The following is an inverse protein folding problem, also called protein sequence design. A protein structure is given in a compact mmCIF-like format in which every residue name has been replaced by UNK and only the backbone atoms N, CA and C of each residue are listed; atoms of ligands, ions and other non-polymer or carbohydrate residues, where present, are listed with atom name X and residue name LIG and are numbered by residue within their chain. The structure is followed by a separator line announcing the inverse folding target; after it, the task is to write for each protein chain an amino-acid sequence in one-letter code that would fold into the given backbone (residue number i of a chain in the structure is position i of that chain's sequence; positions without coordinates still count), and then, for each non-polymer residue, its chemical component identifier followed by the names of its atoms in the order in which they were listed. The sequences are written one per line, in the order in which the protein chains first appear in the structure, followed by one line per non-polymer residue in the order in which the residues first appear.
data_IF_038584010981
#
_entry.id   IF_038584010981
#
_cell.length_a   1.000
_cell.length_b   1.000
_cell.length_c   1.000
_cell.angle_alpha   90.00
_cell.angle_beta   90.00
_cell.angle_gamma   90.00
#
_symmetry.space_group_name_H-M   'P 1'
#
loop_
_entity.id
_entity.type
_entity.pdbx_description
1 polymer ?
#
# COMPACT_ATOMS: atom_id res chain seq x y z
N UNK A 1 -5.57 -9.36 -25.24
CA UNK A 1 -6.31 -8.49 -24.67
C UNK A 1 -5.67 -7.36 -25.28
N UNK A 2 -6.50 -6.14 -24.92
CA UNK A 2 -6.19 -4.66 -25.83
C UNK A 2 -5.88 -4.10 -24.48
N UNK A 3 -6.30 -4.22 -23.51
CA UNK A 3 -6.04 -3.79 -22.20
C UNK A 3 -6.28 -4.85 -20.85
N UNK A 4 -4.44 -4.65 -19.56
CA UNK A 4 -4.75 -5.63 -18.67
C UNK A 4 -4.69 -4.66 -17.33
N UNK A 5 -5.46 -4.98 -16.05
CA UNK A 5 -4.90 -4.59 -15.18
C UNK A 5 -4.69 -5.65 -14.28
N UNK A 6 -3.37 -5.26 -13.48
CA UNK A 6 -2.44 -5.85 -12.32
C UNK A 6 -3.21 -5.38 -11.19
N UNK A 7 -3.96 -6.49 -9.96
CA UNK A 7 -4.11 -5.53 -8.46
C UNK A 7 -5.28 -5.23 -8.59
N UNK A 8 -6.31 -5.61 -9.17
CA UNK A 8 -7.73 -4.70 -9.16
C UNK A 8 -8.91 -5.10 -7.88
N UNK A 9 -7.77 -5.21 -7.26
CA UNK A 9 -8.58 -5.55 -5.61
C UNK A 9 -8.11 -4.55 -4.88
N UNK A 10 -7.00 -4.24 -5.13
CA UNK A 10 -6.57 -3.05 -4.23
C UNK A 10 -7.02 -1.77 -4.51
N UNK A 11 -7.29 -1.07 -3.79
CA UNK A 11 -7.39 0.86 -3.60
C UNK A 11 -6.99 1.36 -4.73
N UNK A 12 -6.41 1.28 -5.30
CA UNK A 12 -5.69 1.76 -6.73
C UNK A 12 -6.65 0.99 -7.44
N UNK A 13 -6.33 -0.54 -7.89
CA UNK A 13 -6.78 -1.04 -8.76
C UNK A 13 -8.29 -0.61 -8.80
N UNK A 14 -8.76 -1.02 -7.80
CA UNK A 14 -10.02 -1.07 -7.65
C UNK A 14 -10.68 0.03 -7.97
N UNK A 15 -10.32 1.50 -7.93
CA UNK A 15 -10.84 2.51 -8.53
C UNK A 15 -10.68 2.84 -9.62
N UNK A 16 -9.40 2.17 -10.36
CA UNK A 16 -9.17 1.93 -11.56
C UNK A 16 -10.46 1.60 -12.16
N UNK A 17 -10.86 -0.20 -12.16
CA UNK A 17 -11.43 -0.93 -12.58
C UNK A 17 -12.95 -0.30 -12.61
N UNK A 18 -13.38 0.58 -11.32
CA UNK A 18 -14.69 1.65 -11.39
C UNK A 18 -14.83 2.37 -12.29
N UNK A 19 -13.53 3.33 -12.24
CA UNK A 19 -13.68 4.03 -13.65
C UNK A 19 -13.62 3.64 -15.17
N UNK A 20 -13.23 2.73 -15.31
CA UNK A 20 -12.72 1.89 -16.65
C UNK A 20 -12.67 0.46 -16.61
N UNK A 21 -13.38 0.39 -17.98
CA UNK A 21 -13.98 -1.38 -18.08
C UNK A 21 -12.07 -2.23 -18.67
N UNK A 22 -11.54 -2.42 -17.76
CA UNK A 22 -10.54 -3.64 -18.96
C UNK A 22 -10.81 -4.54 -19.28
N UNK A 23 -10.56 -5.08 -20.28
CA UNK A 23 -10.56 -6.14 -21.45
C UNK A 23 -10.46 -7.12 -20.40
N UNK A 24 -9.24 -7.44 -19.68
CA UNK A 24 -8.41 -7.97 -18.72
C UNK A 24 -8.43 -7.72 -17.05
N UNK A 25 -8.26 -8.37 -16.24
CA UNK A 25 -7.97 -7.45 -14.83
C UNK A 25 -7.41 -8.97 -13.93
N UNK A 26 -6.84 -8.80 -13.43
CA UNK A 26 -6.37 -9.71 -11.98
C UNK A 26 -5.78 -9.62 -11.08
N UNK A 27 -5.45 -9.99 -9.97
CA UNK A 27 -4.75 -9.83 -8.86
C UNK A 27 -3.43 -10.76 -8.78
N UNK A 28 -2.80 -10.86 -7.61
CA UNK A 28 -1.53 -11.31 -7.27
C UNK A 28 -1.51 -13.04 -7.00
N UNK A 29 -2.98 -13.38 -6.49
CA UNK A 29 -3.11 -15.15 -6.74
C UNK A 29 -3.46 -15.28 -7.82
N UNK A 30 -4.03 -14.81 -9.03
CA UNK A 30 -4.50 -15.02 -10.25
C UNK A 30 -3.43 -15.14 -11.62
N UNK A 31 -2.27 -14.02 -10.81
CA UNK A 31 -1.53 -13.19 -11.80
C UNK A 31 -0.63 -14.18 -13.71
N UNK A 32 -0.54 -15.29 -12.79
CA UNK A 32 -0.39 -16.34 -13.67
C UNK A 32 -0.92 -16.34 -14.81
N UNK A 33 -2.68 -16.50 -14.67
CA UNK A 33 -3.61 -16.44 -16.25
C UNK A 33 -3.08 -15.36 -16.86
N UNK A 34 -2.67 -14.38 -16.66
CA UNK A 34 -2.05 -13.36 -18.01
C UNK A 34 -0.63 -13.50 -18.30
N UNK A 35 0.24 -14.27 -18.04
CA UNK A 35 1.30 -14.37 -18.52
C UNK A 35 1.37 -15.25 -19.79
N UNK A 36 1.92 -14.39 -20.84
CA UNK A 36 1.79 -14.39 -22.17
C UNK A 36 0.84 -13.96 -22.89
N UNK A 37 -0.28 -13.16 -22.41
CA UNK A 37 -1.37 -12.25 -23.09
C UNK A 37 -0.74 -10.91 -23.67
N UNK A 38 0.18 -10.76 -23.67
CA UNK A 38 1.03 -9.42 -24.44
C UNK A 38 -0.07 -8.80 -24.84
N UNK A 39 -0.44 -7.48 -23.28
CA UNK A 39 -1.68 -6.65 -23.86
C UNK A 39 -0.97 -5.40 -24.48
N UNK A 40 -1.97 -4.62 -25.30
CA UNK A 40 -1.08 -3.27 -25.79
C UNK A 40 -1.25 -2.41 -24.61
N UNK A 41 -1.77 -2.69 -23.44
CA UNK A 41 -1.43 -1.40 -22.32
C UNK A 41 -1.58 -2.42 -21.18
N UNK A 42 -0.67 -2.66 -20.12
CA UNK A 42 -0.73 -3.17 -19.08
C UNK A 42 -0.99 -1.87 -17.98
N UNK A 43 -1.96 -1.90 -17.51
CA UNK A 43 -1.35 -0.97 -15.89
C UNK A 43 -1.64 -2.01 -14.48
N UNK A 44 -0.14 -1.97 -14.30
CA UNK A 44 0.33 -2.47 -13.34
C UNK A 44 0.32 -2.04 -11.39
N UNK A 45 -0.66 -2.36 -10.72
CA UNK A 45 -0.97 -1.79 -9.63
C UNK A 45 -1.04 -3.08 -8.61
N UNK A 46 -0.35 -3.66 -9.19
CA UNK A 46 -0.17 -5.26 -7.98
C UNK A 46 0.86 -5.36 -6.96
N UNK A 47 1.58 -3.95 -6.81
CA UNK A 47 2.76 -4.40 -5.67
C UNK A 47 1.91 -3.60 -4.31
N UNK A 48 1.84 -4.33 -2.96
CA UNK A 48 1.36 -4.18 -2.09
C UNK A 48 1.97 -2.59 -1.52
N UNK A 49 1.02 -1.98 -0.54
CA UNK A 49 1.15 -0.48 -0.05
C UNK A 49 1.17 -0.67 1.34
N UNK A 50 2.18 -1.50 2.27
CA UNK A 50 2.34 -2.11 3.56
C UNK A 50 3.52 -1.02 3.81
N UNK A 51 3.87 0.01 3.72
CA UNK A 51 4.84 0.69 4.34
C UNK A 51 5.61 0.40 5.92
N UNK A 52 4.90 -0.13 6.68
CA UNK A 52 5.17 -0.59 7.88
C UNK A 52 5.86 -2.17 7.60
N UNK A 53 5.28 -3.18 6.99
CA UNK A 53 5.61 -4.14 6.75
C UNK A 53 7.22 -4.20 5.61
N UNK A 54 7.12 -3.61 5.12
CA UNK A 54 8.51 -3.29 3.92
C UNK A 54 9.27 -3.17 5.17
N UNK A 55 9.28 -1.77 5.72
CA UNK A 55 10.58 -1.44 7.09
C UNK A 55 10.66 -2.40 7.50
N UNK A 56 10.17 -3.10 8.24
CA UNK A 56 10.05 -4.33 9.27
C UNK A 56 10.74 -5.74 8.37
N UNK A 57 10.50 -5.79 7.67
CA UNK A 57 11.40 -6.97 6.66
C UNK A 57 11.76 -6.90 5.23
N UNK A 58 12.82 -5.83 4.89
CA UNK A 58 13.30 -5.17 3.32
C UNK A 58 13.50 -6.23 2.75
N UNK A 59 13.87 -7.30 2.76
CA UNK A 59 14.37 -8.56 1.93
C UNK A 59 13.20 -8.95 1.59
N UNK A 60 12.24 -9.61 2.80
CA UNK A 60 11.01 -10.17 1.88
C UNK A 60 10.06 -8.95 1.43
N UNK A 61 10.14 -7.66 1.07
CA UNK A 61 8.91 -6.85 1.04
C UNK A 61 10.26 -6.86 -0.54
N UNK A 62 11.47 -6.70 -0.83
CA UNK A 62 12.59 -7.14 -2.24
C UNK A 62 12.40 -7.97 -2.89
N UNK A 63 11.76 -8.73 -2.08
CA UNK A 63 11.11 -10.55 -3.32
C UNK A 63 9.83 -10.41 -3.98
N UNK A 64 9.60 -9.11 -3.11
CA UNK A 64 7.82 -9.08 -4.04
C UNK A 64 8.28 -8.22 -5.08
N UNK A 65 9.36 -7.26 -5.31
CA UNK A 65 9.83 -6.32 -6.17
C UNK A 65 10.20 -7.40 -7.32
N UNK A 66 10.84 -8.41 -7.04
CA UNK A 66 11.47 -9.17 -7.72
C UNK A 66 10.37 -9.98 -8.83
N UNK A 67 9.69 -10.24 -8.17
CA UNK A 67 9.04 -11.00 -8.69
C UNK A 67 7.18 -10.11 -9.39
N UNK A 68 6.80 -8.93 -9.05
CA UNK A 68 6.66 -8.04 -9.77
C UNK A 68 7.40 -7.87 -11.32
N UNK A 69 8.36 -8.17 -11.11
CA UNK A 69 9.31 -8.05 -12.26
C UNK A 69 9.50 -8.92 -13.43
N UNK A 70 9.14 -9.98 -13.08
CA UNK A 70 9.27 -11.10 -13.05
C UNK A 70 7.96 -11.64 -14.00
N UNK A 71 6.72 -10.78 -13.46
CA UNK A 71 5.49 -10.69 -13.64
C UNK A 71 5.11 -10.11 -15.07
N UNK A 72 5.82 -9.02 -15.24
CA UNK A 72 6.03 -8.28 -16.04
C UNK A 72 6.62 -8.94 -17.15
N UNK A 73 7.61 -9.54 -17.38
CA UNK A 73 8.17 -10.76 -18.12
C UNK A 73 7.63 -10.91 -18.89
N UNK A 74 7.24 -12.06 -17.76
CA UNK A 74 6.11 -13.32 -18.20
C UNK A 74 4.41 -12.49 -18.67
N UNK A 75 4.19 -11.45 -18.32
CA UNK A 75 3.04 -11.02 -19.51
C UNK A 75 3.43 -10.08 -20.45
N UNK A 76 4.40 -9.80 -20.82
CA UNK A 76 5.17 -9.12 -21.49
C UNK A 76 4.24 -8.26 -22.70
N UNK A 77 4.11 -7.11 -21.92
CA UNK A 77 2.73 -5.62 -22.41
C UNK A 77 3.70 -4.68 -23.44
N UNK A 78 2.94 -4.21 -24.47
CA UNK A 78 3.73 -3.83 -25.34
C UNK A 78 3.77 -2.37 -25.07
N UNK A 79 2.50 -1.74 -23.93
CA UNK A 79 3.14 -0.69 -23.15
C UNK A 79 2.78 -0.33 -21.40
N UNK A 80 3.09 -0.37 -21.25
CA UNK A 80 3.08 -0.22 -19.18
C UNK A 80 2.85 1.14 -18.67
N UNK A 81 2.15 1.10 -17.95
CA UNK A 81 2.04 2.03 -16.67
C UNK A 81 2.08 1.47 -15.13
N UNK A 82 3.16 1.39 -14.79
CA UNK A 82 3.83 1.20 -13.50
C UNK A 82 3.37 1.98 -12.11
N UNK A 83 2.58 1.76 -11.60
CA UNK A 83 2.04 2.24 -10.22
C UNK A 83 3.00 2.00 -9.12
N UNK A 84 3.21 3.35 -8.59
CA UNK A 84 4.36 3.60 -7.47
C UNK A 84 3.96 4.51 -6.74
N UNK A 85 5.18 5.32 -6.39
CA UNK A 85 4.99 6.05 -4.73
C UNK A 85 5.72 7.43 -4.83
N UNK A 86 5.59 8.22 -4.24
CA UNK A 86 6.38 9.25 -3.85
C UNK A 86 7.40 9.29 -2.67
N UNK A 87 7.18 8.06 -1.97
CA UNK A 87 8.00 7.53 -0.88
C UNK A 87 9.33 7.55 -2.02
N UNK A 88 9.67 7.05 -2.96
CA UNK A 88 10.91 7.36 -3.26
C UNK A 88 11.59 8.81 -3.33
N UNK A 89 11.08 9.37 -2.62
CA UNK A 89 12.03 10.54 -2.34
C UNK A 89 11.86 10.09 -1.02
N UNK A 90 13.20 11.05 -0.37
CA UNK A 90 13.21 10.95 1.10
C UNK A 90 12.53 12.06 1.82
N UNK A 91 12.14 13.32 1.46
CA UNK A 91 11.58 14.39 1.31
C UNK A 91 10.83 14.57 0.03
N UNK A 92 9.72 14.44 0.24
CA UNK A 92 8.76 14.88 -0.94
C UNK A 92 8.43 16.38 -1.47
N UNK A 93 8.54 17.29 -0.21
CA UNK A 93 8.17 18.35 -0.35
C UNK A 93 9.44 19.11 -2.02
N UNK A 94 8.45 19.78 -2.81
CA UNK A 94 8.78 21.02 -4.17
C UNK A 94 9.87 19.28 -4.48
N UNK A 95 9.20 18.41 -4.68
CA UNK A 95 9.95 17.24 -5.82
C UNK A 95 9.06 17.33 -7.09
N UNK A 96 10.00 17.14 -8.08
CA UNK A 96 9.48 17.26 -9.50
C UNK A 96 9.88 15.54 -10.15
N UNK A 97 9.36 15.26 -11.54
CA UNK A 97 9.37 13.80 -11.76
C UNK A 97 11.19 13.32 -12.24
N UNK A 98 11.61 14.93 -12.51
CA UNK A 98 13.46 14.58 -12.87
C UNK A 98 13.98 14.57 -11.46
N UNK A 99 13.59 14.76 -10.84
CA UNK A 99 14.15 14.87 -9.29
C UNK A 99 15.24 13.19 -8.73
N UNK A 100 16.52 13.34 -8.89
CA UNK A 100 16.94 12.11 -8.56
C UNK A 100 16.80 11.77 -6.98
N UNK A 101 16.44 10.64 -6.38
CA UNK A 101 15.95 10.22 -5.39
C UNK A 101 17.35 9.94 -4.15
N UNK A 102 17.38 10.58 -3.01
CA UNK A 102 18.14 9.96 -2.45
C UNK A 102 18.28 8.70 -1.42
N UNK A 103 19.30 7.56 -1.95
CA UNK A 103 19.05 6.56 -2.28
C UNK A 103 19.60 5.97 -0.51
N UNK A 104 20.74 6.45 -0.16
CA UNK A 104 21.24 6.58 1.24
C UNK A 104 19.84 6.77 2.16
N UNK A 105 19.60 7.41 1.86
CA UNK A 105 18.39 8.13 2.98
C UNK A 105 16.96 7.68 3.21
N UNK A 106 16.78 6.86 1.89
CA UNK A 106 15.41 6.25 1.83
C UNK A 106 15.00 5.08 2.88
N UNK A 107 14.03 4.81 3.51
CA UNK A 107 13.63 3.82 4.01
C UNK A 107 13.24 2.81 3.11
N UNK A 108 13.52 1.39 3.27
CA UNK A 108 13.75 0.35 3.02
C UNK A 108 12.36 -0.36 1.74
N UNK A 109 11.01 0.60 2.10
CA UNK A 109 9.74 0.96 1.71
C UNK A 109 10.16 1.48 0.26
N UNK A 110 10.62 2.77 0.52
CA UNK A 110 10.95 3.72 -1.13
C UNK A 110 12.20 3.50 -1.62
N UNK A 111 13.07 2.57 -0.95
CA UNK A 111 14.31 2.02 -1.55
C UNK A 111 14.02 0.66 -3.12
N UNK A 112 13.02 -0.05 -2.31
CA UNK A 112 13.08 -1.30 -3.27
C UNK A 112 12.22 -0.76 -4.27
N UNK A 113 10.92 0.07 -3.85
CA UNK A 113 10.12 0.58 -5.10
C UNK A 113 10.77 1.15 -5.80
N UNK A 114 11.87 2.32 -5.51
CA UNK A 114 12.40 3.01 -6.52
C UNK A 114 13.25 1.77 -7.25
N UNK A 115 13.90 0.29 -6.47
CA UNK A 115 14.62 -0.43 -7.49
C UNK A 115 13.67 -1.07 -8.53
N UNK A 116 12.13 -1.25 -8.36
CA UNK A 116 11.23 -1.70 -8.94
C UNK A 116 11.31 -0.49 -10.54
N UNK A 117 11.12 0.81 -10.12
CA UNK A 117 11.43 1.85 -11.34
C UNK A 117 11.99 1.24 -12.40
N UNK A 118 13.73 1.13 -11.56
CA UNK A 118 15.13 1.75 -12.42
C UNK A 118 14.64 0.33 -12.95
N UNK A 119 14.37 -1.41 -12.61
CA UNK A 119 14.12 -2.53 -13.30
C UNK A 119 13.16 -2.09 -14.59
N UNK A 120 11.96 -1.51 -14.18
CA UNK A 120 10.72 -1.38 -14.90
C UNK A 120 11.48 0.00 -16.05
N UNK A 121 12.05 0.37 -15.72
CA UNK A 121 13.11 1.89 -17.12
C UNK A 121 13.59 0.94 -17.71
N UNK A 122 14.79 -0.09 -17.72
CA UNK A 122 15.68 -0.95 -18.04
C UNK A 122 15.05 -1.56 -19.19
N UNK A 123 13.49 -2.51 -18.41
CA UNK A 123 13.14 -4.05 -19.15
C UNK A 123 12.29 -3.42 -19.80
N UNK A 124 11.36 -1.74 -20.01
CA UNK A 124 10.22 -1.18 -20.69
C UNK A 124 10.85 0.20 -21.17
N UNK A 125 11.58 0.83 -21.44
CA UNK A 125 12.32 2.05 -21.61
C UNK A 125 11.25 3.09 -22.03
N UNK A 126 9.76 2.61 -22.38
CA UNK A 126 8.82 3.76 -22.64
C UNK A 126 7.66 3.68 -21.72
N UNK A 127 8.04 3.21 -20.28
CA UNK A 127 7.16 2.89 -19.60
C UNK A 127 6.30 3.95 -18.86
N UNK A 128 5.45 4.47 -18.55
CA UNK A 128 4.59 5.70 -17.46
C UNK A 128 5.03 4.69 -16.08
N UNK A 129 5.48 5.68 -15.51
CA UNK A 129 5.76 5.07 -13.61
C UNK A 129 4.99 6.44 -13.00
N UNK A 130 4.05 6.20 -12.47
CA UNK A 130 3.66 7.21 -11.85
C UNK A 130 3.39 6.94 -10.44
N UNK A 131 3.85 7.94 -10.22
CA UNK A 131 4.33 8.25 -8.21
C UNK A 131 3.33 8.76 -7.53
N UNK A 132 2.34 7.87 -7.04
CA UNK A 132 1.28 8.44 -6.03
C UNK A 132 1.74 8.90 -4.45
N UNK A 133 1.23 9.80 -4.14
CA UNK A 133 1.31 10.29 -2.74
C UNK A 133 0.70 9.44 -2.01
N UNK A 134 -0.02 10.17 -0.50
CA UNK A 134 -1.19 9.47 -0.09
C UNK A 134 -2.47 9.82 -0.38
N UNK A 135 -3.44 8.51 -0.62
CA UNK A 135 -4.55 9.12 -1.16
C UNK A 135 -5.63 8.68 -0.46
N UNK A 136 -6.60 9.20 -0.86
CA UNK A 136 -8.07 9.41 -0.33
C UNK A 136 -9.23 8.66 -1.48
N UNK A 137 -10.16 8.31 -1.05
CA UNK A 137 -11.59 8.29 -2.15
C UNK A 137 -12.41 7.03 -1.55
N UNK A 138 -13.05 6.59 -2.23
CA UNK A 138 -14.16 5.50 -2.26
C UNK A 138 -13.61 4.14 -1.85
N UNK A 139 -13.90 3.30 -0.49
CA UNK A 139 -13.06 2.39 -0.70
C UNK A 139 -11.70 2.54 0.37
N UNK A 140 -11.24 3.27 0.96
CA UNK A 140 -9.94 3.58 1.72
C UNK A 140 -10.64 2.46 2.78
N UNK A 141 -9.33 1.68 3.36
CA UNK A 141 -9.66 0.91 4.42
C UNK A 141 -7.84 1.05 5.25
N UNK A 142 -7.13 1.85 5.23
CA UNK A 142 -6.30 2.37 5.97
C UNK A 142 -5.61 4.03 5.37
N UNK A 143 -4.80 4.61 6.05
CA UNK A 143 -4.32 5.54 6.56
C UNK A 143 -4.72 6.51 7.71
N UNK A 144 -4.11 7.44 7.87
CA UNK A 144 -4.39 7.97 8.77
C UNK A 144 -5.53 8.98 8.88
N UNK A 145 -6.20 9.20 7.63
CA UNK A 145 -7.68 9.68 7.27
C UNK A 145 -8.63 8.39 7.56
N UNK A 146 -8.35 7.30 7.20
CA UNK A 146 -9.25 6.03 7.56
C UNK A 146 -9.36 6.29 9.23
N UNK A 147 -7.92 6.37 10.10
CA UNK A 147 -8.00 5.63 11.17
C UNK A 147 -8.40 7.18 11.97
N UNK A 148 -8.44 8.69 11.55
CA UNK A 148 -9.14 9.73 11.88
C UNK A 148 -10.31 9.27 12.00
N UNK A 149 -11.25 8.97 10.52
CA UNK A 149 -12.62 8.43 10.49
C UNK A 149 -12.95 7.42 11.39
N UNK A 150 -12.46 6.72 10.94
CA UNK A 150 -13.05 5.39 11.73
C UNK A 150 -13.07 5.43 13.56
N UNK A 151 -11.66 6.14 14.04
CA UNK A 151 -11.26 6.38 15.17
C UNK A 151 -10.93 4.61 15.90
N UNK A 152 -10.80 4.18 15.06
CA UNK A 152 -10.72 2.38 15.41
C UNK A 152 -9.79 2.07 14.72
N UNK A 153 -8.20 1.72 15.21
CA UNK A 153 -7.38 1.43 14.22
C UNK A 153 -7.11 0.26 13.64
N UNK A 154 -6.86 -0.43 12.81
CA UNK A 154 -7.19 -1.40 12.40
C UNK A 154 -6.19 -2.27 12.61
N UNK A 155 -5.14 -2.03 12.83
CA UNK A 155 -3.82 -3.25 13.70
C UNK A 155 -3.33 -2.35 14.70
N UNK A 156 -2.72 -2.67 15.63
CA UNK A 156 -1.85 -2.38 16.73
C UNK A 156 -0.62 -3.09 17.40
N UNK A 157 0.32 -2.21 17.48
CA UNK A 157 1.73 -2.89 17.37
C UNK A 157 1.61 -3.73 19.03
N UNK A 158 2.12 -4.45 19.43
CA UNK A 158 1.90 -5.34 20.56
C UNK A 158 2.26 -4.61 21.32
N UNK A 159 3.32 -4.04 22.33
CA UNK A 159 2.97 -3.22 22.95
C UNK A 159 1.86 -2.14 23.08
N UNK A 160 1.43 -1.67 21.95
CA UNK A 160 -0.13 -0.89 22.20
C UNK A 160 -1.38 -1.71 22.56
N UNK A 161 -1.03 -2.54 21.92
CA UNK A 161 -2.23 -4.08 22.43
C UNK A 161 -1.84 -3.95 24.24
N UNK A 162 -1.18 -4.38 24.22
CA UNK A 162 -0.58 -4.65 25.62
C UNK A 162 -1.51 -3.29 26.69
N UNK A 163 -0.83 -2.57 26.04
CA UNK A 163 -1.21 -1.20 27.14
C UNK A 163 -2.48 -1.16 26.91
N UNK A 164 -3.37 -1.40 26.31
CA UNK A 164 -5.43 -0.76 25.92
C UNK A 164 -6.00 -2.08 26.23
N UNK A 165 -5.26 -3.48 25.89
CA UNK A 165 -6.04 -4.75 26.72
C UNK A 165 -6.26 -4.87 28.21
N UNK A 166 -4.96 -4.06 28.75
CA UNK A 166 -4.77 -4.13 29.91
C UNK A 166 -6.00 -3.17 30.59
N UNK A 167 -6.43 -2.18 29.77
CA UNK A 167 -7.87 -1.12 30.84
C UNK A 167 -8.85 -1.32 30.34
N UNK A 168 -9.12 -2.25 28.99
CA UNK A 168 -10.32 -2.95 28.29
C UNK A 168 -10.57 -4.39 28.30
N UNK A 169 -11.28 -5.13 28.56
CA UNK A 169 -12.13 -6.18 27.71
C UNK A 169 -12.41 -6.53 26.53
N UNK A 170 -12.90 -5.23 26.25
CA UNK A 170 -13.63 -4.99 24.87
C UNK A 170 -12.51 -4.96 23.90
N UNK A 171 -11.12 -4.00 24.14
CA UNK A 171 -10.27 -4.35 23.02
C UNK A 171 -9.26 -5.24 22.95
N UNK A 172 -9.28 -6.26 24.23
CA UNK A 172 -8.84 -7.50 24.90
C UNK A 172 -9.80 -8.48 23.32
N UNK A 173 -11.02 -8.66 23.58
CA UNK A 173 -11.70 -9.39 22.78
C UNK A 173 -12.23 -8.82 20.94
N UNK A 174 -11.63 -7.95 20.97
CA UNK A 174 -11.37 -7.18 19.53
C UNK A 174 -10.45 -7.33 18.48
N UNK A 175 -9.00 -7.48 18.95
CA UNK A 175 -7.83 -7.77 18.52
C UNK A 175 -7.34 -9.49 18.30
N UNK A 176 -6.94 -9.73 17.24
CA UNK A 176 -6.41 -10.84 17.46
C UNK A 176 -5.07 -11.12 16.67
N UNK A 177 -3.84 -11.55 17.17
CA UNK A 177 -2.77 -11.72 16.91
C UNK A 177 -3.09 -12.25 15.10
N UNK A 178 -1.89 -11.18 14.41
CA UNK A 178 -1.98 -11.82 13.14
C UNK A 178 -0.46 -12.38 12.77
N UNK A 179 -0.03 -12.86 11.68
CA UNK A 179 1.47 -13.77 11.35
C UNK A 179 2.54 -12.79 11.10
N UNK A 180 2.26 -11.46 11.38
CA UNK A 180 3.40 -10.30 10.94
C UNK A 180 3.54 -9.52 12.60
N UNK A 181 3.26 -10.50 13.53
CA UNK A 181 3.63 -10.24 15.19
C UNK A 181 2.53 -8.64 15.60
N UNK A 182 1.57 -8.25 14.25
CA UNK A 182 0.80 -7.10 14.91
C UNK A 182 -0.79 -7.98 15.72
N UNK A 183 -1.37 -6.92 15.93
CA UNK A 183 -2.73 -7.09 16.41
C UNK A 183 -3.86 -6.77 15.81
N UNK A 184 -4.55 -7.42 14.64
CA UNK A 184 -5.35 -7.08 13.94
C UNK A 184 -6.95 -7.03 14.31
N UNK A 185 -7.74 -5.65 14.17
CA UNK A 185 -8.99 -5.97 14.27
C UNK A 185 -9.79 -7.14 13.34
N UNK A 186 -11.00 -7.85 14.69
CA UNK A 186 -11.13 -9.15 14.32
C UNK A 186 -12.63 -8.85 13.92
N UNK A 187 -12.98 -9.85 12.75
CA UNK A 187 -14.30 -9.05 12.22
C UNK A 187 -14.90 -9.36 13.05
N UNK A 188 -16.37 -8.73 12.69
CA UNK A 188 -17.35 -9.09 13.74
C UNK A 188 -17.27 -8.31 15.49
N UNK A 189 -16.37 -7.11 15.62
CA UNK A 189 -15.87 -6.58 16.74
C UNK A 189 -17.18 -5.30 17.17
N UNK A 190 -17.68 -5.51 18.11
CA UNK A 190 -18.44 -4.13 17.97
C UNK A 190 -17.69 -2.55 17.84
N UNK A 191 -17.76 -2.23 16.62
CA UNK A 191 -16.86 -0.98 16.15
C UNK A 191 -17.23 0.41 16.77
N UNK A 192 -18.91 0.36 17.39
CA UNK A 192 -19.60 1.81 17.92
C UNK A 192 -18.98 1.68 19.16
N UNK A 193 -19.15 0.84 20.47
CA UNK A 193 -18.25 0.52 21.45
C UNK A 193 -16.20 1.11 21.37
N UNK A 194 -15.86 0.20 20.30
CA UNK A 194 -14.18 0.60 20.29
C UNK A 194 -14.19 1.96 20.05
N UNK A 195 -15.34 2.70 18.80
CA UNK A 195 -14.99 3.84 18.84
C UNK A 195 -15.02 4.93 19.83
N UNK A 196 -15.90 5.14 20.53
CA UNK A 196 -15.99 5.25 22.10
C UNK A 196 -14.84 4.98 23.04
N UNK A 197 -14.88 3.67 23.49
CA UNK A 197 -13.28 3.68 24.32
C UNK A 197 -12.37 4.68 23.37
N UNK A 198 -12.15 4.27 21.91
CA UNK A 198 -10.58 5.17 21.59
C UNK A 198 -10.97 6.70 21.61
N UNK A 199 -12.21 7.40 21.34
CA UNK A 199 -12.87 8.11 21.67
C UNK A 199 -12.26 9.03 23.34
N UNK A 200 -12.06 8.13 23.88
CA UNK A 200 -12.21 8.67 25.45
C UNK A 200 -11.04 8.96 26.10
N UNK A 201 -9.89 7.81 25.24
CA UNK A 201 -8.58 7.48 25.96
C UNK A 201 -7.74 7.93 24.95
N UNK A 202 -7.89 9.19 24.66
CA UNK A 202 -6.79 10.18 23.70
C UNK A 202 -6.66 9.81 22.42
N UNK A 203 -7.08 9.38 21.51
CA UNK A 203 -6.59 8.57 20.22
C UNK A 203 -5.20 8.07 20.34
N UNK A 204 -4.19 7.86 21.34
CA UNK A 204 -2.94 7.25 21.21
C UNK A 204 -2.58 6.45 20.32
N UNK A 205 -3.69 5.47 20.15
CA UNK A 205 -3.29 4.51 18.68
C UNK A 205 -2.99 5.17 17.20
N UNK A 206 -3.84 6.57 17.38
CA UNK A 206 -3.32 6.92 15.75
C UNK A 206 -2.06 7.27 15.23
N UNK A 207 -1.57 7.06 14.57
CA UNK A 207 -0.25 7.37 13.80
C UNK A 207 0.16 8.53 13.55
N UNK A 208 -0.82 9.31 14.22
CA UNK A 208 0.27 11.11 14.52
C UNK A 208 1.43 11.17 15.65
N UNK A 209 2.41 11.40 14.51
CA UNK A 209 3.18 11.79 15.45
C UNK A 209 3.52 12.94 16.66
N UNK A 210 3.35 14.11 15.81
CA UNK A 210 3.12 15.34 16.03
C UNK A 210 2.32 16.09 15.30
N UNK A 211 1.92 17.38 15.90
CA UNK A 211 0.89 18.43 15.56
C UNK A 211 2.09 18.99 13.95
N UNK A 212 2.99 18.97 13.73
CA UNK A 212 3.93 19.08 12.64
C UNK A 212 4.13 18.12 11.48
N UNK A 213 3.46 16.51 11.26
CA UNK A 213 2.96 16.09 10.42
C UNK A 213 2.00 17.01 9.42
N UNK A 214 3.05 16.61 8.42
CA UNK A 214 2.21 17.00 7.24
C UNK A 214 2.32 15.76 6.35
N UNK A 215 0.97 15.92 5.65
CA UNK A 215 0.67 15.23 4.55
C UNK A 215 0.24 15.87 3.29
N UNK A 216 0.36 15.38 2.10
CA UNK A 216 0.19 15.49 1.08
C UNK A 216 -0.66 14.90 0.41
N UNK A 217 -2.04 15.45 -0.14
CA UNK A 217 -3.14 14.37 -1.06
C UNK A 217 -2.85 14.75 -2.41
N UNK A 218 -3.77 14.30 -2.74
CA UNK A 218 -3.87 14.74 -4.35
C UNK A 218 -5.11 13.87 -4.62
#
# INVERSE_FOLDING_TARGET
AKDLLVGCTGFVGGNLAAAHTFAAACHSTDIETCFGMQPELCVYAGVPAAMFLANADPEADLAVMRAARQNLQRIAPKKLVLISTTAVYADCRAKYEDDMPDIENLPAYGKNRLQLEQWVRHDHPDALIVRLPALYGQGLKKNFLFDLHTITPAMLKPAKYDELAAKSALVRGSYAPAENGFYKLAPGCDRAALRAFFAANDFNALAFTDARSRYQFY
#
